data_IF_557527534052
#
_entry.id   IF_557527534052
#
_cell.length_a   1.000
_cell.length_b   1.000
_cell.length_c   1.000
_cell.angle_alpha   90.00
_cell.angle_beta   90.00
_cell.angle_gamma   90.00
#
_symmetry.space_group_name_H-M   'P 1'
#
loop_
_entity.id
_entity.type
_entity.pdbx_description
1 polymer ?
#
# COMPACT_ATOMS: atom_id res chain seq x y z
N UNK A 1 -8.67 -23.09 -20.91
CA UNK A 1 -10.22 -22.06 -21.14
C UNK A 1 -11.32 -23.38 -20.17
N UNK A 2 -11.16 -23.69 -19.20
CA UNK A 2 -12.30 -25.20 -18.80
C UNK A 2 -13.48 -24.11 -18.88
N UNK A 3 -14.81 -25.53 -19.98
CA UNK A 3 -15.87 -24.95 -20.35
C UNK A 3 -16.46 -24.91 -19.22
N UNK A 4 -17.41 -23.92 -18.87
CA UNK A 4 -18.11 -23.66 -17.53
C UNK A 4 -19.29 -25.10 -17.28
N UNK A 5 -18.88 -25.72 -16.06
CA UNK A 5 -19.47 -27.39 -15.66
C UNK A 5 -20.98 -26.41 -16.08
N UNK A 6 -21.71 -25.50 -15.63
CA UNK A 6 -23.25 -25.20 -16.04
C UNK A 6 -23.49 -25.65 -17.77
N UNK A 7 -22.91 -24.76 -18.45
CA UNK A 7 -22.95 -24.98 -19.89
C UNK A 7 -22.89 -26.01 -20.51
N UNK A 8 -21.80 -27.15 -20.06
CA UNK A 8 -22.12 -28.25 -20.34
C UNK A 8 -23.07 -29.12 -20.02
N UNK A 9 -23.83 -28.71 -18.64
CA UNK A 9 -24.98 -29.27 -18.36
C UNK A 9 -26.23 -28.68 -19.62
N UNK A 10 -26.38 -27.66 -19.52
CA UNK A 10 -27.47 -27.24 -20.30
C UNK A 10 -27.48 -27.69 -21.78
N UNK A 11 -26.22 -27.93 -22.53
CA UNK A 11 -26.12 -28.76 -23.48
C UNK A 11 -25.71 -30.37 -23.31
N UNK A 12 -26.47 -31.31 -22.40
CA UNK A 12 -26.01 -32.37 -22.22
C UNK A 12 -27.50 -33.35 -22.99
N UNK A 13 -27.42 -34.10 -24.12
CA UNK A 13 -28.70 -34.67 -24.33
C UNK A 13 -29.59 -35.21 -23.73
N UNK A 14 -29.50 -35.84 -22.13
CA UNK A 14 -30.45 -35.79 -20.80
C UNK A 14 -30.89 -34.99 -20.60
N UNK A 15 -30.77 -33.47 -20.50
CA UNK A 15 -31.12 -32.40 -20.08
C UNK A 15 -32.06 -32.18 -21.53
N UNK A 16 -31.44 -31.82 -22.53
CA UNK A 16 -32.22 -31.21 -23.65
C UNK A 16 -33.81 -32.53 -24.08
N UNK A 17 -33.52 -33.94 -23.69
CA UNK A 17 -34.90 -34.86 -24.13
C UNK A 17 -35.92 -34.62 -22.42
N UNK A 18 -35.09 -34.01 -21.55
CA UNK A 18 -36.25 -33.89 -20.49
C UNK A 18 -36.71 -32.64 -20.66
N UNK A 19 -36.30 -31.54 -21.60
CA UNK A 19 -36.68 -30.39 -21.56
C UNK A 19 -37.58 -30.35 -22.54
N UNK A 20 -37.61 -31.38 -23.64
CA UNK A 20 -38.33 -31.17 -24.79
C UNK A 20 -39.73 -31.80 -24.04
N UNK A 21 -39.29 -32.99 -23.23
CA UNK A 21 -40.62 -33.91 -23.10
C UNK A 21 -41.40 -32.71 -21.98
N UNK A 22 -40.72 -31.97 -21.09
CA UNK A 22 -41.53 -31.11 -20.85
C UNK A 22 -42.32 -29.85 -21.21
N UNK A 23 -41.73 -29.73 -22.48
CA UNK A 23 -42.80 -28.60 -23.02
C UNK A 23 -43.71 -29.07 -24.03
N UNK A 24 -43.79 -30.49 -24.23
CA UNK A 24 -45.11 -30.82 -24.51
C UNK A 24 -45.91 -31.31 -23.58
N UNK A 25 -46.00 -31.92 -22.54
CA UNK A 25 -46.61 -31.71 -21.19
C UNK A 25 -46.93 -30.35 -20.87
N UNK A 26 -46.16 -28.98 -20.89
CA UNK A 26 -46.72 -28.41 -20.68
C UNK A 26 -48.13 -27.99 -21.96
N UNK A 27 -47.19 -28.16 -22.75
CA UNK A 27 -48.67 -27.60 -24.30
C UNK A 27 -49.57 -28.24 -23.84
N UNK A 28 -49.69 -29.39 -23.68
CA UNK A 28 -50.93 -30.47 -23.97
C UNK A 28 -51.63 -29.91 -22.50
N UNK A 29 -50.78 -29.38 -21.24
CA UNK A 29 -51.89 -29.00 -20.03
C UNK A 29 -52.12 -27.61 -20.54
N UNK A 30 -51.82 -26.87 -20.97
CA UNK A 30 -52.27 -25.18 -21.42
C UNK A 30 -53.32 -25.73 -22.71
N UNK A 31 -53.26 -26.44 -23.42
CA UNK A 31 -54.87 -26.74 -24.29
C UNK A 31 -55.67 -27.59 -22.86
N UNK A 32 -55.56 -28.32 -22.46
CA UNK A 32 -57.14 -28.97 -21.46
C UNK A 32 -57.21 -27.63 -20.92
N UNK A 33 -56.78 -26.95 -20.26
CA UNK A 33 -56.90 -25.93 -19.08
C UNK A 33 -57.69 -24.85 -20.07
N UNK A 34 -56.99 -24.08 -21.44
CA UNK A 34 -58.16 -23.46 -22.28
C UNK A 34 -59.69 -23.93 -22.72
N UNK A 35 -59.85 -25.02 -22.79
CA UNK A 35 -60.97 -25.84 -22.97
C UNK A 35 -61.93 -26.04 -22.03
N UNK A 36 -61.37 -26.19 -20.33
CA UNK A 36 -61.98 -25.90 -19.61
C UNK A 36 -62.32 -24.42 -18.65
N UNK A 37 -61.10 -23.74 -18.83
CA UNK A 37 -61.67 -22.01 -18.35
C UNK A 37 -61.50 -21.04 -19.20
N UNK A 38 -61.64 -21.22 -20.53
CA UNK A 38 -61.39 -20.29 -21.40
C UNK A 38 -60.37 -19.66 -21.94
N UNK A 39 -59.58 -19.06 -22.89
CA UNK A 39 -58.72 -18.38 -23.80
C UNK A 39 -58.36 -17.19 -22.56
N UNK A 40 -59.50 -16.75 -22.34
CA UNK A 40 -59.11 -14.96 -21.57
C UNK A 40 -58.57 -15.33 -20.24
N UNK A 41 -58.89 -16.08 -19.41
CA UNK A 41 -59.09 -16.74 -18.04
C UNK A 41 -57.59 -17.30 -17.73
N UNK A 42 -57.44 -17.73 -18.98
CA UNK A 42 -55.74 -18.57 -19.21
C UNK A 42 -54.38 -17.25 -19.19
N UNK A 43 -55.08 -16.37 -19.77
CA UNK A 43 -53.97 -15.71 -20.37
C UNK A 43 -54.13 -14.56 -18.97
N UNK A 44 -54.72 -14.69 -18.15
CA UNK A 44 -54.98 -13.82 -17.09
C UNK A 44 -54.02 -14.28 -16.12
N UNK A 45 -54.05 -15.46 -15.71
CA UNK A 45 -53.23 -16.70 -14.98
C UNK A 45 -52.28 -16.41 -15.54
N UNK A 46 -51.54 -16.92 -16.55
CA UNK A 46 -50.41 -16.58 -16.61
C UNK A 46 -49.78 -15.48 -16.64
N UNK A 47 -50.30 -14.43 -16.89
CA UNK A 47 -50.03 -13.15 -16.49
C UNK A 47 -49.68 -12.92 -15.02
N UNK A 48 -50.84 -13.30 -14.04
CA UNK A 48 -50.43 -13.24 -12.82
C UNK A 48 -49.13 -14.31 -12.91
N UNK A 49 -48.84 -15.74 -12.94
CA UNK A 49 -47.83 -16.45 -12.69
C UNK A 49 -46.45 -15.69 -13.22
N UNK A 50 -46.58 -15.06 -14.29
CA UNK A 50 -45.22 -14.43 -14.45
C UNK A 50 -45.07 -12.95 -14.23
N UNK A 51 -45.58 -12.36 -13.23
CA UNK A 51 -45.54 -11.37 -12.11
C UNK A 51 -44.64 -11.91 -10.93
N UNK A 52 -45.26 -13.19 -10.66
CA UNK A 52 -45.20 -13.62 -8.94
C UNK A 52 -43.99 -14.08 -9.23
N UNK A 53 -43.20 -15.06 -10.41
CA UNK A 53 -42.16 -15.22 -10.60
C UNK A 53 -40.76 -14.56 -10.88
N UNK A 54 -41.22 -13.27 -11.69
CA UNK A 54 -40.62 -12.16 -11.80
C UNK A 54 -40.06 -11.27 -10.17
N UNK A 55 -41.18 -11.01 -9.74
CA UNK A 55 -41.46 -10.48 -8.32
C UNK A 55 -40.54 -11.69 -7.34
N UNK A 56 -40.13 -12.78 -7.54
CA UNK A 56 -39.50 -13.76 -6.60
C UNK A 56 -37.77 -13.56 -6.88
N UNK A 57 -37.88 -13.59 -8.30
CA UNK A 57 -36.23 -13.41 -8.88
C UNK A 57 -35.34 -12.14 -8.27
N UNK A 58 -36.76 -11.47 -8.43
CA UNK A 58 -36.33 -10.09 -8.11
C UNK A 58 -35.88 -9.54 -6.59
N UNK A 59 -36.87 -10.19 -5.81
CA UNK A 59 -36.57 -10.49 -4.28
C UNK A 59 -35.42 -11.23 -3.83
N UNK A 60 -34.84 -12.39 -4.57
CA UNK A 60 -34.01 -13.32 -4.35
C UNK A 60 -32.50 -12.28 -4.94
N UNK A 61 -32.91 -11.87 -5.95
CA UNK A 61 -31.73 -11.05 -5.85
C UNK A 61 -31.45 -9.92 -5.17
N UNK A 62 -32.46 -9.29 -4.53
CA UNK A 62 -32.11 -7.99 -3.43
C UNK A 62 -31.26 -9.06 -2.22
N UNK A 63 -31.99 -10.42 -1.83
CA UNK A 63 -31.35 -10.81 -0.65
C UNK A 63 -29.88 -11.16 -0.78
N UNK A 64 -29.73 -11.84 -2.30
CA UNK A 64 -28.50 -12.35 -2.37
C UNK A 64 -27.29 -11.09 -2.64
N UNK A 65 -27.42 -10.14 -2.96
CA UNK A 65 -26.83 -9.08 -3.56
C UNK A 65 -26.34 -8.44 -1.55
N UNK A 66 -27.71 -8.52 -0.59
CA UNK A 66 -26.67 -7.85 0.83
C UNK A 66 -26.30 -8.94 1.33
N UNK A 67 -26.64 -10.50 1.06
CA UNK A 67 -25.62 -11.24 1.55
C UNK A 67 -24.01 -11.81 1.18
N UNK A 68 -24.06 -10.97 -0.18
CA UNK A 68 -22.96 -10.67 -0.73
C UNK A 68 -22.06 -9.29 -0.67
N UNK A 69 -22.57 -8.45 -0.61
CA UNK A 69 -22.07 -7.37 0.68
C UNK A 69 -21.50 -7.83 1.52
N UNK A 70 -22.33 -8.47 2.71
CA UNK A 70 -21.87 -8.75 4.07
C UNK A 70 -20.56 -9.95 3.55
N UNK A 71 -20.87 -10.53 2.82
CA UNK A 71 -19.50 -11.77 2.91
C UNK A 71 -18.55 -10.87 2.45
N UNK A 72 -18.53 -9.78 1.75
CA UNK A 72 -17.28 -8.96 0.90
C UNK A 72 -16.29 -8.18 2.10
N UNK A 73 -17.41 -7.18 3.74
CA UNK A 73 -17.61 -6.91 4.47
C UNK A 73 -16.40 -7.37 5.34
N UNK A 74 -17.19 -8.53 5.80
CA UNK A 74 -16.42 -9.79 6.82
C UNK A 74 -15.55 -9.99 6.14
N UNK A 75 -14.92 -10.55 5.06
CA UNK A 75 -13.65 -10.18 3.77
C UNK A 75 -12.61 -9.73 4.37
N UNK A 76 -13.03 -8.24 4.45
CA UNK A 76 -12.01 -6.88 3.86
C UNK A 76 -11.65 -6.44 5.55
N UNK A 77 -12.73 -7.02 6.79
CA UNK A 77 -12.86 -7.03 8.10
C UNK A 77 -11.29 -8.16 8.32
N UNK A 78 -11.34 -9.38 8.24
CA UNK A 78 -10.15 -10.83 8.52
C UNK A 78 -9.08 -10.09 7.51
N UNK A 79 -9.16 -9.55 6.46
CA UNK A 79 -7.51 -9.00 6.10
C UNK A 79 -7.22 -8.03 6.88
N UNK A 80 -8.17 -6.65 7.42
CA UNK A 80 -7.31 -5.45 8.31
C UNK A 80 -6.91 -6.55 9.73
N UNK A 81 -7.64 -7.01 10.10
CA UNK A 81 -7.03 -7.74 11.29
C UNK A 81 -6.01 -8.52 10.97
N UNK A 82 -6.16 -9.63 9.98
CA UNK A 82 -4.72 -9.81 9.71
C UNK A 82 -3.55 -8.85 9.52
N UNK A 83 -3.74 -7.66 8.75
CA UNK A 83 -2.71 -6.81 8.64
C UNK A 83 -2.30 -6.31 9.66
N UNK A 84 -3.37 -5.96 10.67
CA UNK A 84 -3.13 -5.34 12.49
C UNK A 84 -2.51 -6.38 13.18
N UNK A 85 -2.32 -7.97 12.76
CA UNK A 85 -1.78 -8.65 13.97
C UNK A 85 -0.47 -8.74 13.82
N UNK A 86 -0.20 -9.23 12.73
CA UNK A 86 1.14 -9.06 12.15
C UNK A 86 2.14 -8.01 11.42
N UNK A 87 1.59 -6.67 12.35
CA UNK A 87 2.34 -5.43 12.48
C UNK A 87 2.60 -5.02 10.68
N UNK A 88 2.01 -5.50 9.82
CA UNK A 88 1.97 -5.14 8.44
C UNK A 88 1.56 -4.32 8.08
N UNK A 89 0.46 -3.40 8.78
CA UNK A 89 -0.43 -2.17 8.75
C UNK A 89 0.59 -0.90 8.59
N UNK A 90 2.30 -1.09 9.57
CA UNK A 90 2.77 -0.15 9.26
C UNK A 90 3.75 -0.62 8.34
N UNK A 91 3.61 -1.35 7.38
CA UNK A 91 4.13 -1.47 6.12
C UNK A 91 3.79 -0.23 5.39
N UNK A 92 4.92 0.17 4.57
CA UNK A 92 4.64 1.65 3.86
C UNK A 92 5.29 1.03 2.55
N UNK A 93 4.68 1.52 1.29
CA UNK A 93 5.76 1.26 0.29
C UNK A 93 5.92 2.57 -0.31
N UNK A 94 6.98 2.27 -1.35
CA UNK A 94 7.71 3.53 -1.94
C UNK A 94 7.25 4.51 -2.39
N UNK A 95 5.97 4.55 -3.04
CA UNK A 95 4.64 5.45 -3.22
C UNK A 95 4.47 6.58 -2.19
N UNK A 96 4.02 6.22 -0.69
CA UNK A 96 3.98 6.67 0.22
C UNK A 96 5.28 7.07 0.53
N UNK A 97 6.19 6.73 0.76
CA UNK A 97 7.35 7.56 1.08
C UNK A 97 7.45 8.40 0.27
N UNK A 98 7.60 8.47 -1.18
CA UNK A 98 7.80 9.55 -1.86
C UNK A 98 7.05 10.76 -1.34
N UNK A 99 5.96 10.20 -1.35
CA UNK A 99 4.77 11.78 -0.86
C UNK A 99 5.10 12.24 0.33
N UNK A 100 5.51 11.46 1.32
CA UNK A 100 6.12 11.91 2.46
C UNK A 100 7.18 12.68 2.19
N UNK A 101 8.58 12.30 1.70
CA UNK A 101 9.18 13.08 1.77
C UNK A 101 9.22 14.04 0.32
N UNK A 102 8.17 14.16 -0.54
CA UNK A 102 7.90 15.25 -1.54
C UNK A 102 7.16 16.56 -0.45
N UNK A 103 6.24 16.06 0.36
CA UNK A 103 5.83 17.10 1.12
C UNK A 103 6.40 17.79 2.00
N UNK A 104 7.46 16.98 2.67
CA UNK A 104 8.55 17.60 3.93
C UNK A 104 9.21 18.71 3.81
N UNK A 105 9.13 19.49 4.85
CA UNK A 105 10.06 20.97 4.52
C UNK A 105 11.79 20.43 5.21
N UNK A 106 11.73 19.61 6.26
CA UNK A 106 12.98 18.73 6.81
C UNK A 106 12.84 17.65 6.69
N UNK A 107 14.42 16.65 6.78
CA UNK A 107 14.14 15.43 7.10
C UNK A 107 15.91 14.87 7.70
N UNK A 108 15.44 14.41 8.83
CA UNK A 108 16.52 13.80 9.62
C UNK A 108 16.70 12.60 8.97
N UNK A 109 17.88 11.88 9.00
CA UNK A 109 18.39 11.32 8.31
C UNK A 109 19.52 10.21 9.24
N UNK A 110 18.49 9.36 10.09
CA UNK A 110 19.99 8.29 11.00
C UNK A 110 20.48 7.18 10.15
N UNK A 111 21.24 7.20 9.90
CA UNK A 111 21.90 6.19 8.46
C UNK A 111 23.57 5.07 9.33
N UNK A 112 23.58 4.02 9.32
CA UNK A 112 25.28 3.69 9.09
C UNK A 112 26.36 4.24 8.39
N UNK A 113 25.88 4.31 7.28
CA UNK A 113 27.36 4.50 5.81
C UNK A 113 26.48 5.00 4.83
N UNK A 114 25.45 5.97 4.73
CA UNK A 114 25.25 6.58 3.80
C UNK A 114 25.01 6.03 2.31
N UNK A 115 25.16 4.78 2.44
CA UNK A 115 25.31 4.01 1.15
C UNK A 115 24.28 4.54 -0.09
N UNK A 116 22.93 4.82 0.87
CA UNK A 116 21.71 5.20 -0.21
C UNK A 116 21.87 6.28 -1.06
N UNK A 117 22.39 7.54 -0.44
CA UNK A 117 22.44 8.99 -0.81
C UNK A 117 23.66 9.10 -1.64
N UNK A 118 24.69 7.35 -1.74
CA UNK A 118 25.60 8.49 -2.50
C UNK A 118 25.47 7.02 -3.72
N UNK A 119 24.53 5.97 -4.19
CA UNK A 119 24.37 4.99 -4.78
C UNK A 119 25.28 4.25 -4.97
N UNK A 120 25.72 3.67 -3.38
CA UNK A 120 27.17 2.77 -3.64
C UNK A 120 26.75 1.41 -2.89
N UNK A 121 25.68 0.82 -3.49
CA UNK A 121 25.10 -0.33 -3.12
C UNK A 121 25.29 -1.43 -4.12
N UNK A 122 25.24 -2.55 -3.68
CA UNK A 122 25.17 -3.96 -4.66
C UNK A 122 24.40 -3.92 -5.95
N UNK A 123 22.81 -2.90 -5.87
CA UNK A 123 21.71 -3.12 -7.08
C UNK A 123 22.11 -1.56 -7.79
N UNK A 124 21.86 -2.08 -8.87
CA UNK A 124 22.63 -1.14 -10.11
C UNK A 124 21.92 0.14 -10.05
N UNK A 125 20.29 0.03 -10.04
CA UNK A 125 19.36 0.41 -11.31
C UNK A 125 18.41 1.25 -9.65
N UNK A 126 18.46 0.53 -8.73
CA UNK A 126 17.74 1.42 -7.34
C UNK A 126 18.25 2.36 -6.94
N UNK A 127 19.40 2.52 -6.53
CA UNK A 127 20.70 3.43 -6.28
C UNK A 127 20.62 4.70 -7.26
N UNK A 128 20.58 5.07 -8.47
CA UNK A 128 20.10 6.12 -8.99
C UNK A 128 19.04 6.84 -8.62
N UNK A 129 17.90 6.46 -8.00
CA UNK A 129 16.38 6.98 -8.27
C UNK A 129 16.90 7.78 -6.64
N UNK A 130 17.52 7.17 -6.01
CA UNK A 130 17.48 7.91 -4.39
C UNK A 130 18.43 8.38 -4.85
N UNK A 131 19.39 8.37 -4.93
CA UNK A 131 20.70 9.68 -5.34
C UNK A 131 19.92 10.11 -6.09
N UNK A 132 19.30 11.05 -7.18
CA UNK A 132 18.42 11.62 -7.80
C UNK A 132 17.44 12.32 -6.84
N UNK A 133 16.68 11.09 -6.29
CA UNK A 133 15.82 12.28 -5.15
C UNK A 133 16.10 13.36 -4.12
N UNK A 134 17.15 12.33 -3.14
CA UNK A 134 18.22 13.57 -2.90
C UNK A 134 18.44 14.87 -3.25
N UNK A 135 18.82 14.70 -4.51
CA UNK A 135 19.28 15.44 -5.01
C UNK A 135 18.31 16.42 -5.90
N UNK A 136 17.55 16.35 -6.16
CA UNK A 136 15.95 17.21 -6.41
C UNK A 136 15.54 17.58 -5.29
N UNK A 137 15.18 17.24 -4.15
CA UNK A 137 14.76 17.73 -3.14
C UNK A 137 15.76 18.76 -2.66
N UNK A 138 17.19 18.37 -2.45
CA UNK A 138 18.35 19.54 -2.06
C UNK A 138 17.88 20.95 -2.53
N UNK A 139 17.50 21.07 -4.20
CA UNK A 139 17.57 22.06 -5.22
C UNK A 139 16.39 22.56 -4.92
N UNK A 140 15.55 22.02 -4.30
CA UNK A 140 13.88 22.47 -4.33
C UNK A 140 14.14 22.83 -2.55
N UNK A 141 15.23 22.95 -1.72
CA UNK A 141 15.53 23.78 -0.75
C UNK A 141 15.15 23.37 0.60
N UNK A 142 14.90 21.70 0.20
CA UNK A 142 14.76 20.84 1.73
C UNK A 142 15.98 20.47 2.35
N UNK A 143 15.36 20.84 4.17
CA UNK A 143 16.51 20.93 4.74
C UNK A 143 17.10 19.49 5.25
N UNK A 144 18.29 18.80 5.39
CA UNK A 144 18.67 17.48 5.72
C UNK A 144 19.89 17.39 7.18
N UNK A 145 19.38 16.88 8.02
CA UNK A 145 20.29 16.69 9.09
C UNK A 145 20.32 14.92 9.12
N UNK A 146 21.82 15.21 8.74
CA UNK A 146 22.12 13.13 9.01
C UNK A 146 22.82 13.08 10.67
N UNK A 147 22.43 11.73 11.25
CA UNK A 147 23.18 11.10 12.29
C UNK A 147 24.03 9.88 11.62
N UNK A 148 24.90 9.91 11.96
CA UNK A 148 26.43 8.92 11.58
C UNK A 148 27.46 8.97 12.30
N UNK A 149 28.06 7.14 12.50
CA UNK A 149 28.44 7.04 12.91
C UNK A 149 30.10 7.98 12.39
N UNK A 150 31.17 8.14 13.61
CA UNK A 150 32.07 8.94 13.30
C UNK A 150 33.55 7.48 12.88
N UNK A 151 32.99 7.09 11.31
CA UNK A 151 34.06 5.94 11.23
C UNK A 151 34.85 6.79 9.99
N UNK A 152 35.84 5.73 9.90
CA UNK A 152 36.55 6.13 8.07
C UNK A 152 35.52 6.15 6.99
N UNK A 153 34.52 4.75 6.97
CA UNK A 153 33.85 4.84 5.63
C UNK A 153 32.32 5.74 5.98
N UNK A 154 32.12 6.32 6.53
CA UNK A 154 31.55 7.81 6.28
C UNK A 154 32.04 8.56 6.18
N UNK A 155 33.34 8.78 6.33
CA UNK A 155 34.30 10.08 5.88
C UNK A 155 34.37 10.17 4.45
N UNK A 156 34.69 8.77 3.68
CA UNK A 156 34.88 8.85 2.55
C UNK A 156 33.45 8.58 1.89
N UNK A 157 32.25 8.39 2.25
CA UNK A 157 30.95 8.56 1.40
C UNK A 157 30.77 10.02 1.80
N UNK A 158 31.16 10.87 2.80
CA UNK A 158 30.60 12.44 2.36
C UNK A 158 31.33 12.76 1.14
N UNK A 159 32.47 12.21 0.71
CA UNK A 159 33.04 13.14 -0.48
C UNK A 159 32.56 13.21 -1.41
N UNK A 160 31.84 11.50 -1.55
CA UNK A 160 31.22 11.29 -2.52
C UNK A 160 30.24 11.93 -2.78
N UNK A 161 29.36 12.19 -1.47
CA UNK A 161 28.02 13.01 -0.94
C UNK A 161 28.20 14.57 -1.78
N UNK A 162 29.41 14.87 -1.43
CA UNK A 162 29.35 16.32 -1.71
C UNK A 162 30.03 16.32 -3.15
N UNK A 163 31.02 15.46 -3.92
CA UNK A 163 30.93 15.33 -5.28
C UNK A 163 29.65 15.05 -5.91
N UNK A 164 28.39 14.10 -5.66
CA UNK A 164 27.27 14.20 -6.49
C UNK A 164 26.26 15.44 -6.30
N UNK A 165 26.39 16.15 -5.22
CA UNK A 165 25.16 16.67 -4.69
C UNK A 165 25.81 18.15 -4.57
N UNK A 166 26.83 18.47 -4.87
CA UNK A 166 27.69 19.95 -4.18
C UNK A 166 26.82 21.10 -4.70
N UNK A 167 25.99 20.71 -6.44
CA UNK A 167 25.51 22.03 -7.27
C UNK A 167 23.89 21.94 -6.80
N UNK A 168 23.57 21.18 -5.66
CA UNK A 168 21.95 20.72 -5.20
C UNK A 168 21.57 21.87 -4.02
N UNK A 169 22.62 21.74 -3.01
CA UNK A 169 22.75 22.48 -1.43
C UNK A 169 23.20 23.74 -1.48
N UNK A 170 22.69 24.61 -0.33
CA UNK A 170 23.31 26.02 -0.13
C UNK A 170 23.85 25.48 1.62
N UNK A 171 24.10 26.92 1.96
CA UNK A 171 24.69 26.81 3.16
C UNK A 171 23.38 26.42 4.18
N UNK A 172 23.36 25.68 5.68
CA UNK A 172 22.59 25.58 6.49
C UNK A 172 21.11 23.92 5.67
N UNK A 173 21.53 23.94 4.48
CA UNK A 173 20.75 23.08 4.03
C UNK A 173 21.14 21.51 4.05
N UNK A 174 22.24 20.94 4.61
CA UNK A 174 22.50 19.84 4.89
C UNK A 174 23.65 20.22 6.27
N UNK A 175 22.98 19.12 7.22
CA UNK A 175 24.04 19.52 8.59
C UNK A 175 24.31 18.25 8.81
N UNK A 176 25.62 17.95 9.26
CA UNK A 176 25.85 16.06 9.58
C UNK A 176 26.18 16.41 11.47
N UNK A 177 25.45 15.46 12.47
CA UNK A 177 26.26 15.05 13.31
C UNK A 177 26.53 13.89 13.79
N UNK A 178 27.95 14.53 13.41
CA UNK A 178 29.24 12.56 13.92
C UNK A 178 28.95 12.41 15.28
N UNK A 179 28.47 11.20 15.06
CA UNK A 179 28.32 10.20 16.87
C UNK A 179 29.22 9.37 16.45
N UNK A 180 30.29 9.38 17.89
CA UNK A 180 31.16 7.92 18.44
C UNK A 180 30.59 6.91 17.94
N UNK A 181 31.36 6.02 17.04
CA UNK A 181 31.03 5.33 16.62
C UNK A 181 30.58 3.84 17.69
N UNK A 182 31.57 4.13 18.58
CA UNK A 182 31.32 3.31 20.28
C UNK A 182 29.72 3.50 20.76
N UNK A 183 28.50 4.38 20.36
CA UNK A 183 27.70 5.05 20.43
C UNK A 183 26.70 5.11 19.99
N UNK A 184 26.65 4.91 18.68
CA UNK A 184 26.15 4.55 17.41
C UNK A 184 25.27 3.33 17.11
N UNK A 185 24.12 2.76 17.79
CA UNK A 185 23.71 1.95 17.82
C UNK A 185 22.21 1.45 17.18
N UNK A 186 22.49 2.59 15.88
CA UNK A 186 21.25 1.74 14.61
C UNK A 186 21.85 0.87 13.85
N UNK A 187 21.51 -0.02 13.78
CA UNK A 187 21.77 -1.04 12.45
C UNK A 187 20.84 -0.97 10.97
N UNK A 188 19.94 -0.08 11.06
CA UNK A 188 19.39 -0.04 9.71
C UNK A 188 19.15 1.63 9.76
N UNK A 189 18.98 2.09 8.19
CA UNK A 189 18.58 3.37 8.44
C UNK A 189 17.27 3.82 8.99
N UNK A 190 16.79 5.32 9.19
CA UNK A 190 15.81 5.75 9.81
C UNK A 190 15.44 6.58 9.44
N UNK A 191 14.64 7.49 8.83
CA UNK A 191 14.09 8.65 7.69
C UNK A 191 13.10 9.14 8.65
N UNK A 192 13.27 10.26 9.47
CA UNK A 192 11.85 11.55 9.79
C UNK A 192 11.70 12.65 9.06
N UNK A 193 10.51 12.92 8.95
CA UNK A 193 10.28 13.82 8.60
C UNK A 193 9.35 15.13 9.22
N UNK A 194 9.87 16.19 8.67
CA UNK A 194 8.87 17.55 9.73
C UNK A 194 8.98 17.12 11.41
N UNK A 195 10.39 16.62 11.43
CA UNK A 195 10.40 16.76 12.96
C UNK A 195 10.05 18.13 13.87
N UNK A 196 10.05 19.26 13.15
CA UNK A 196 10.05 20.36 14.13
C UNK A 196 8.15 20.71 14.22
N UNK A 197 7.87 19.77 13.41
CA UNK A 197 6.41 19.83 13.47
C UNK A 197 5.55 19.05 14.03
N UNK A 198 5.63 18.56 15.29
CA UNK A 198 4.90 17.51 15.84
C UNK A 198 3.32 16.61 15.96
N UNK A 199 2.96 17.73 15.05
CA UNK A 199 1.68 17.28 14.62
C UNK A 199 1.40 16.56 12.91
N UNK A 200 2.73 16.69 12.34
CA UNK A 200 2.86 16.21 10.70
C UNK A 200 4.30 15.13 10.88
N UNK A 201 5.19 15.04 11.85
CA UNK A 201 6.50 14.09 12.11
C UNK A 201 6.17 12.67 11.89
N UNK A 202 6.66 12.31 10.82
CA UNK A 202 6.67 10.73 10.11
C UNK A 202 7.88 10.10 10.16
N UNK A 203 8.20 8.80 11.05
CA UNK A 203 8.94 8.35 11.27
C UNK A 203 9.24 6.74 10.44
N UNK A 204 10.13 6.31 9.59
CA UNK A 204 10.34 5.23 9.18
C UNK A 204 11.63 4.48 9.45
N UNK A 205 11.61 3.34 9.36
CA UNK A 205 12.94 2.65 8.98
C UNK A 205 12.82 1.58 7.97
N UNK A 206 13.89 1.96 7.30
CA UNK A 206 14.50 0.63 6.15
C UNK A 206 14.93 -0.33 6.52
N UNK A 207 14.19 -1.22 5.49
CA UNK A 207 14.76 -2.78 5.81
C UNK A 207 15.29 -3.34 4.18
N UNK A 208 16.19 -3.41 3.88
CA UNK A 208 16.94 -3.44 2.52
C UNK A 208 16.52 -4.91 2.56
N UNK A 209 16.00 -5.43 1.01
CA UNK A 209 15.76 -6.75 0.86
C UNK A 209 16.07 -6.66 -0.64
N UNK A 210 16.10 -8.08 -1.16
CA UNK A 210 16.97 -8.18 -2.62
C UNK A 210 15.90 -8.41 -4.07
N UNK A 211 14.16 -8.06 -3.41
CA UNK A 211 13.28 -7.94 -4.41
C UNK A 211 12.43 -6.84 -4.21
N UNK A 212 12.53 -6.64 -2.66
CA UNK A 212 11.21 -5.50 -2.58
C UNK A 212 12.19 -4.32 -1.39
N UNK A 213 12.27 -3.14 -1.49
CA UNK A 213 12.26 -2.20 0.09
C UNK A 213 11.44 -2.42 0.60
N UNK A 214 11.44 -2.46 2.23
CA UNK A 214 10.22 -2.55 2.80
C UNK A 214 10.70 -1.34 3.98
N UNK A 215 9.88 -0.27 3.94
CA UNK A 215 9.56 0.66 4.79
C UNK A 215 8.50 0.58 6.20
N UNK A 216 8.56 0.88 7.22
CA UNK A 216 7.99 0.20 8.37
C UNK A 216 8.08 1.78 9.26
N UNK A 217 6.92 2.30 9.17
CA UNK A 217 5.75 3.18 9.88
C UNK A 217 6.29 2.94 10.84
N UNK A 218 7.00 4.03 12.40
CA UNK A 218 7.26 3.94 13.13
C UNK A 218 5.53 4.09 14.36
N UNK A 219 5.54 3.75 15.16
CA UNK A 219 4.21 4.55 15.82
C UNK A 219 4.59 5.61 16.51
N UNK A 220 3.44 6.56 16.98
CA UNK A 220 3.74 7.80 17.56
C UNK A 220 4.54 7.87 18.88
N UNK A 221 4.62 6.49 19.84
CA UNK A 221 5.64 6.57 20.89
C UNK A 221 7.05 6.58 20.32
N UNK A 222 7.34 5.64 19.28
CA UNK A 222 8.42 5.22 18.74
C UNK A 222 9.30 6.34 18.03
N UNK A 223 7.97 6.85 17.03
CA UNK A 223 8.93 8.33 16.98
C UNK A 223 9.04 9.48 18.06
N UNK A 224 8.31 9.61 19.10
CA UNK A 224 8.71 10.90 19.48
C UNK A 224 9.55 10.80 21.08
N UNK A 225 9.82 9.10 21.21
CA UNK A 225 11.22 8.85 22.11
C UNK A 225 12.25 8.81 20.78
N UNK A 226 12.46 9.29 19.33
CA UNK A 226 13.60 8.68 18.80
C UNK A 226 14.49 10.21 18.58
N UNK A 227 13.11 11.12 18.51
CA UNK A 227 13.11 12.44 18.38
C UNK A 227 13.50 13.22 19.38
N UNK A 228 13.66 12.59 20.45
CA UNK A 228 14.21 12.79 22.34
C UNK A 228 15.39 12.86 21.95
N UNK A 229 15.92 11.24 21.47
CA UNK A 229 17.10 10.75 21.38
C UNK A 229 18.23 11.62 20.71
N UNK A 230 17.46 11.94 19.63
CA UNK A 230 17.96 12.73 18.46
C UNK A 230 18.48 14.32 18.52
N UNK A 231 17.47 14.76 19.40
CA UNK A 231 17.45 15.95 19.81
C UNK A 231 18.74 16.34 20.92
N UNK A 232 18.48 15.09 22.05
CA UNK A 232 19.61 15.23 22.72
C UNK A 232 21.23 14.83 21.94
N UNK A 233 21.28 14.29 20.59
CA UNK A 233 22.37 14.05 20.53
C UNK A 233 23.15 15.16 19.54
N UNK A 234 22.01 15.84 18.85
CA UNK A 234 22.19 17.20 18.10
C UNK A 234 23.50 17.97 19.71
N UNK A 235 22.23 18.70 20.31
CA UNK A 235 23.08 19.50 21.74
C UNK A 235 24.35 18.27 22.20
N UNK A 236 24.35 17.10 22.50
CA UNK A 236 26.30 16.66 22.60
C UNK A 236 26.85 16.71 21.42
N UNK A 237 26.61 16.84 20.57
CA UNK A 237 27.95 16.12 19.37
C UNK A 237 27.92 17.20 18.37
N UNK A 238 27.11 18.54 18.22
CA UNK A 238 26.83 19.64 17.51
C UNK A 238 26.87 19.46 16.13
N UNK A 239 25.98 20.30 14.94
CA UNK A 239 25.61 19.92 13.58
C UNK A 239 26.60 20.47 13.02
N UNK A 240 27.29 20.21 12.53
CA UNK A 240 27.92 20.57 10.73
C UNK A 240 27.35 20.40 9.56
N UNK A 241 27.64 21.88 9.23
CA UNK A 241 27.21 22.35 7.68
C UNK A 241 27.79 21.46 6.48
N UNK A 242 27.74 21.24 5.70
CA UNK A 242 28.57 20.39 5.09
C UNK A 242 29.62 21.07 4.32
N UNK A 243 28.76 22.83 3.95
CA UNK A 243 29.48 23.63 3.00
C UNK A 243 31.23 23.99 3.94
N UNK A 244 31.69 23.10 5.47
CA UNK A 244 32.03 23.68 6.36
C UNK A 244 33.34 22.60 6.31
N UNK A 245 32.65 21.16 6.41
CA UNK A 245 32.98 20.11 6.37
C UNK A 245 34.48 19.46 5.13
#
# INVERSE_FOLDING_TARGET
MEENKIMKFFKSPSFQSLATVLTFAIAFYIGYLQEVLGGLNLLIGASITTFIALMSVWIHSLYSNQKLEENFIGKIGILEDFIKANGLGSIINEKTLAIWESSASSVWVVTPDLSNDVGISNDSNIDEELVKAVHDNLLNGKKYIYFVPKSKLITGRLNEYIKKHKSAYKEGQVEFCFIPESQFHFINEVVLYDVECETQTKAVQWFPNQSLNYYLELDNHNQSYLVGILKHMIERYELKDITKV
#
